data_IF_423758152199
#
_entry.id   IF_423758152199
#
_cell.length_a   1.000
_cell.length_b   1.000
_cell.length_c   1.000
_cell.angle_alpha   90.00
_cell.angle_beta   90.00
_cell.angle_gamma   90.00
#
_symmetry.space_group_name_H-M   'P 1'
#
loop_
_entity.id
_entity.type
_entity.pdbx_description
1 polymer ?
2 water ?
#
# COMPACT_ATOMS: atom_id res chain seq x y z
N UNK A 1 15.37 -11.19 21.41
CA UNK A 1 14.61 -12.08 20.48
C UNK A 1 14.72 -11.52 19.07
N UNK A 2 13.97 -12.12 18.13
CA UNK A 2 13.85 -11.59 16.78
C UNK A 2 12.79 -10.47 16.76
N UNK A 3 12.82 -9.68 15.70
CA UNK A 3 11.88 -8.60 15.49
C UNK A 3 10.70 -9.28 14.83
N UNK A 4 9.60 -9.36 15.54
CA UNK A 4 8.39 -9.99 15.01
C UNK A 4 7.75 -8.99 14.05
N UNK A 5 7.54 -9.40 12.80
CA UNK A 5 6.98 -8.54 11.77
C UNK A 5 5.70 -9.17 11.22
N UNK A 6 4.65 -8.36 11.05
CA UNK A 6 3.40 -8.87 10.47
C UNK A 6 3.00 -8.00 9.28
N UNK A 7 2.86 -8.62 8.12
CA UNK A 7 2.53 -7.93 6.86
C UNK A 7 1.23 -8.43 6.25
N UNK A 8 0.41 -7.50 5.75
CA UNK A 8 -0.85 -7.87 5.12
C UNK A 8 -0.68 -7.72 3.60
N UNK A 9 -1.41 -8.55 2.86
CA UNK A 9 -1.38 -8.50 1.41
C UNK A 9 -0.12 -9.02 0.77
N UNK A 10 0.30 -10.20 1.21
CA UNK A 10 1.52 -10.82 0.70
C UNK A 10 1.40 -11.81 -0.46
N UNK A 11 0.27 -11.84 -1.18
CA UNK A 11 0.15 -12.79 -2.28
C UNK A 11 0.92 -12.36 -3.52
N UNK A 12 1.29 -11.09 -3.57
CA UNK A 12 2.01 -10.53 -4.68
C UNK A 12 2.39 -9.10 -4.36
N UNK A 13 3.06 -8.45 -5.30
CA UNK A 13 3.41 -7.06 -5.10
C UNK A 13 4.48 -6.79 -4.09
N UNK A 14 4.54 -5.56 -3.60
CA UNK A 14 5.56 -5.22 -2.63
C UNK A 14 5.44 -6.05 -1.36
N UNK A 15 4.22 -6.52 -1.05
CA UNK A 15 4.02 -7.32 0.15
C UNK A 15 4.83 -8.62 0.11
N UNK A 16 4.70 -9.37 -0.98
CA UNK A 16 5.41 -10.63 -1.19
C UNK A 16 6.89 -10.35 -1.15
N UNK A 17 7.34 -9.37 -1.92
CA UNK A 17 8.75 -9.03 -1.95
C UNK A 17 9.30 -8.61 -0.61
N UNK A 18 8.50 -7.90 0.17
CA UNK A 18 8.97 -7.45 1.46
C UNK A 18 9.06 -8.58 2.51
N UNK A 19 8.09 -9.50 2.50
CA UNK A 19 8.11 -10.64 3.42
C UNK A 19 9.39 -11.47 3.23
N UNK A 20 9.66 -11.90 1.99
CA UNK A 20 10.86 -12.71 1.71
C UNK A 20 12.17 -11.92 1.90
N UNK A 21 12.15 -10.62 1.64
CA UNK A 21 13.33 -9.79 1.83
C UNK A 21 13.67 -9.77 3.32
N UNK A 22 12.62 -9.79 4.13
CA UNK A 22 12.78 -9.75 5.58
C UNK A 22 13.21 -11.10 6.10
N UNK A 23 12.42 -12.12 5.78
CA UNK A 23 12.68 -13.47 6.24
C UNK A 23 14.06 -13.99 5.81
N UNK A 24 14.60 -13.46 4.72
CA UNK A 24 15.90 -13.88 4.21
C UNK A 24 17.03 -12.90 4.54
N UNK A 25 16.77 -11.91 5.38
CA UNK A 25 17.82 -10.96 5.71
C UNK A 25 19.01 -11.76 6.24
N UNK A 26 20.22 -11.48 5.74
CA UNK A 26 21.39 -12.23 6.21
C UNK A 26 21.58 -12.31 7.73
N UNK A 27 21.08 -11.32 8.48
CA UNK A 27 21.22 -11.28 9.95
C UNK A 27 20.33 -12.22 10.77
N UNK A 28 19.26 -12.70 10.15
CA UNK A 28 18.30 -13.62 10.80
C UNK A 28 17.63 -12.98 12.01
N UNK A 29 17.47 -11.67 11.98
CA UNK A 29 16.87 -10.97 13.08
C UNK A 29 15.40 -10.69 12.90
N UNK A 30 14.76 -11.33 11.93
CA UNK A 30 13.33 -11.10 11.67
C UNK A 30 12.51 -12.38 11.57
N UNK A 31 11.40 -12.41 12.29
CA UNK A 31 10.48 -13.55 12.21
C UNK A 31 9.33 -12.85 11.46
N UNK A 32 8.84 -13.44 10.37
CA UNK A 32 7.82 -12.80 9.55
C UNK A 32 6.50 -13.53 9.40
N UNK A 33 5.39 -12.82 9.65
CA UNK A 33 4.04 -13.36 9.47
C UNK A 33 3.51 -12.66 8.24
N UNK A 34 3.34 -13.44 7.18
CA UNK A 34 2.86 -12.96 5.91
C UNK A 34 1.42 -13.40 5.83
N UNK A 35 0.49 -12.45 5.82
CA UNK A 35 -0.93 -12.78 5.76
C UNK A 35 -1.46 -12.72 4.34
N UNK A 36 -2.43 -13.59 4.02
CA UNK A 36 -3.07 -13.67 2.71
C UNK A 36 -4.58 -13.75 3.01
N UNK A 37 -5.43 -13.24 2.14
CA UNK A 37 -6.86 -13.37 2.40
C UNK A 37 -7.27 -14.76 1.98
N UNK A 38 -6.57 -15.30 0.99
CA UNK A 38 -6.85 -16.63 0.48
C UNK A 38 -5.55 -17.42 0.39
N UNK A 39 -5.40 -18.46 1.21
CA UNK A 39 -4.19 -19.29 1.19
C UNK A 39 -3.93 -20.00 -0.17
N UNK A 40 -4.97 -20.15 -1.00
CA UNK A 40 -4.85 -20.76 -2.33
C UNK A 40 -3.81 -20.01 -3.15
N UNK A 41 -3.50 -18.78 -2.73
CA UNK A 41 -2.55 -17.93 -3.44
C UNK A 41 -1.14 -17.92 -2.82
N UNK A 42 -0.95 -18.68 -1.75
CA UNK A 42 0.33 -18.70 -1.09
C UNK A 42 1.48 -19.37 -1.84
N UNK A 43 1.20 -19.87 -3.03
CA UNK A 43 2.25 -20.52 -3.80
C UNK A 43 3.45 -19.64 -4.10
N UNK A 44 3.21 -18.51 -4.78
CA UNK A 44 4.25 -17.54 -5.18
C UNK A 44 5.19 -17.15 -4.06
N UNK A 45 4.62 -16.88 -2.88
CA UNK A 45 5.38 -16.51 -1.71
C UNK A 45 6.38 -17.65 -1.28
N UNK A 46 5.93 -18.93 -1.33
CA UNK A 46 6.79 -20.06 -0.95
C UNK A 46 7.85 -20.41 -1.98
N UNK A 47 7.51 -20.22 -3.26
CA UNK A 47 8.45 -20.44 -4.35
C UNK A 47 9.56 -19.40 -4.24
N UNK A 48 9.16 -18.19 -3.87
CA UNK A 48 10.08 -17.08 -3.67
C UNK A 48 10.95 -17.32 -2.42
N UNK A 49 10.32 -17.79 -1.33
CA UNK A 49 10.99 -18.09 -0.06
C UNK A 49 12.11 -19.11 -0.27
N UNK A 50 11.81 -20.11 -1.08
CA UNK A 50 12.77 -21.16 -1.41
C UNK A 50 13.90 -20.56 -2.27
N UNK A 51 13.55 -19.64 -3.18
CA UNK A 51 14.52 -18.97 -4.07
C UNK A 51 15.57 -18.14 -3.31
N UNK A 52 15.17 -17.55 -2.19
CA UNK A 52 16.10 -16.77 -1.37
C UNK A 52 16.58 -17.65 -0.24
N UNK A 53 16.04 -18.86 -0.19
CA UNK A 53 16.37 -19.82 0.84
C UNK A 53 16.23 -19.24 2.23
N UNK A 54 15.01 -18.87 2.62
CA UNK A 54 14.81 -18.33 3.97
C UNK A 54 14.87 -19.50 4.93
N UNK A 55 15.62 -19.36 6.04
CA UNK A 55 15.72 -20.47 6.99
C UNK A 55 14.35 -20.90 7.48
N UNK A 56 14.18 -22.21 7.73
CA UNK A 56 12.90 -22.74 8.20
C UNK A 56 12.48 -21.99 9.45
N UNK A 57 11.26 -21.47 9.45
CA UNK A 57 10.78 -20.76 10.62
C UNK A 57 10.95 -19.25 10.65
N UNK A 58 11.51 -18.65 9.62
CA UNK A 58 11.63 -17.21 9.61
C UNK A 58 10.39 -16.61 8.94
N UNK A 59 9.53 -17.47 8.38
CA UNK A 59 8.34 -17.03 7.66
C UNK A 59 7.13 -17.96 7.88
N UNK A 60 6.02 -17.39 8.32
CA UNK A 60 4.78 -18.12 8.53
C UNK A 60 3.66 -17.41 7.75
N UNK A 61 2.78 -18.16 7.12
CA UNK A 61 1.69 -17.56 6.39
C UNK A 61 0.44 -17.71 7.25
N UNK A 62 -0.36 -16.66 7.28
CA UNK A 62 -1.58 -16.63 8.06
C UNK A 62 -2.68 -16.17 7.14
N UNK A 63 -3.88 -16.74 7.27
CA UNK A 63 -5.01 -16.27 6.49
C UNK A 63 -5.60 -15.11 7.34
N UNK A 64 -5.72 -13.94 6.73
CA UNK A 64 -6.25 -12.79 7.42
C UNK A 64 -7.00 -11.96 6.42
N UNK A 65 -8.30 -11.80 6.63
CA UNK A 65 -9.15 -10.97 5.75
C UNK A 65 -9.42 -9.65 6.51
N UNK A 66 -8.79 -8.54 6.06
CA UNK A 66 -8.96 -7.24 6.70
C UNK A 66 -10.39 -6.70 6.67
N UNK A 67 -11.28 -7.35 5.93
CA UNK A 67 -12.68 -6.92 5.88
C UNK A 67 -13.40 -7.46 7.11
N UNK A 68 -12.84 -8.49 7.73
CA UNK A 68 -13.48 -9.12 8.88
C UNK A 68 -12.67 -8.96 10.15
N UNK A 69 -13.31 -8.37 11.17
CA UNK A 69 -12.67 -8.16 12.45
C UNK A 69 -12.41 -9.49 13.13
N UNK A 70 -13.31 -10.46 12.95
CA UNK A 70 -13.12 -11.78 13.57
C UNK A 70 -11.82 -12.38 13.04
N UNK A 71 -11.57 -12.21 11.74
CA UNK A 71 -10.38 -12.73 11.08
C UNK A 71 -9.16 -11.97 11.60
N UNK A 72 -9.29 -10.66 11.74
CA UNK A 72 -8.18 -9.85 12.24
C UNK A 72 -7.77 -10.33 13.66
N UNK A 73 -8.75 -10.53 14.55
CA UNK A 73 -8.50 -10.97 15.92
C UNK A 73 -7.86 -12.35 15.95
N UNK A 74 -8.41 -13.26 15.15
CA UNK A 74 -7.88 -14.61 15.06
C UNK A 74 -6.40 -14.52 14.71
N UNK A 75 -6.09 -13.77 13.66
CA UNK A 75 -4.70 -13.59 13.23
C UNK A 75 -3.77 -13.30 14.38
N UNK A 76 -4.11 -12.32 15.22
CA UNK A 76 -3.22 -12.02 16.32
C UNK A 76 -3.18 -13.11 17.39
N UNK A 77 -4.19 -13.97 17.40
CA UNK A 77 -4.21 -15.08 18.33
C UNK A 77 -3.18 -16.11 17.90
N UNK A 78 -2.76 -16.05 16.63
CA UNK A 78 -1.77 -16.98 16.08
C UNK A 78 -0.31 -16.54 16.19
N UNK A 79 -0.08 -15.34 16.69
CA UNK A 79 1.28 -14.84 16.85
C UNK A 79 1.81 -15.33 18.19
N UNK A 80 2.47 -16.46 18.12
CA UNK A 80 3.10 -17.14 19.24
C UNK A 80 3.92 -16.21 20.14
N UNK A 81 4.80 -15.40 19.55
CA UNK A 81 5.63 -14.51 20.33
C UNK A 81 4.83 -13.59 21.19
N UNK A 82 3.52 -13.57 20.97
CA UNK A 82 2.62 -12.72 21.76
C UNK A 82 3.08 -11.28 21.69
N UNK A 83 3.65 -10.91 20.54
CA UNK A 83 4.19 -9.58 20.29
C UNK A 83 4.36 -9.41 18.79
N UNK A 84 4.26 -8.15 18.35
CA UNK A 84 4.45 -7.77 16.97
C UNK A 84 5.27 -6.49 17.10
N UNK A 85 6.48 -6.51 16.55
CA UNK A 85 7.36 -5.35 16.62
C UNK A 85 7.17 -4.38 15.48
N UNK A 86 6.87 -4.91 14.31
CA UNK A 86 6.65 -4.09 13.13
C UNK A 86 5.40 -4.62 12.47
N UNK A 87 4.44 -3.71 12.23
CA UNK A 87 3.19 -4.05 11.55
C UNK A 87 3.24 -3.33 10.22
N UNK A 88 3.08 -4.07 9.12
CA UNK A 88 3.09 -3.44 7.79
C UNK A 88 1.70 -3.57 7.21
N UNK A 89 1.01 -2.43 7.15
CA UNK A 89 -0.34 -2.32 6.62
C UNK A 89 -0.15 -2.08 5.16
N UNK A 90 -0.19 -3.19 4.45
CA UNK A 90 0.06 -3.18 3.04
C UNK A 90 -1.18 -3.52 2.19
N UNK A 91 -2.04 -4.44 2.63
CA UNK A 91 -3.22 -4.80 1.83
C UNK A 91 -3.89 -3.56 1.21
N UNK A 92 -4.12 -3.61 -0.10
CA UNK A 92 -4.72 -2.49 -0.77
C UNK A 92 -5.12 -2.91 -2.16
N UNK A 93 -6.21 -2.33 -2.66
CA UNK A 93 -6.70 -2.66 -3.97
C UNK A 93 -7.05 -1.41 -4.75
N UNK A 94 -6.90 -1.47 -6.06
CA UNK A 94 -7.17 -0.32 -6.89
C UNK A 94 -8.50 -0.32 -7.57
N UNK A 95 -8.82 0.79 -8.24
CA UNK A 95 -10.09 0.92 -8.94
C UNK A 95 -9.84 1.96 -10.01
N UNK A 96 -10.15 1.62 -11.25
CA UNK A 96 -9.91 2.52 -12.36
C UNK A 96 -11.11 2.57 -13.32
N UNK A 97 -11.55 3.77 -13.69
CA UNK A 97 -12.67 3.91 -14.61
C UNK A 97 -13.46 5.16 -14.29
N UNK A 98 -14.38 5.61 -15.16
CA UNK A 98 -15.20 6.82 -14.94
C UNK A 98 -16.00 6.58 -13.68
N UNK A 99 -16.11 7.56 -12.81
CA UNK A 99 -16.84 7.38 -11.55
C UNK A 99 -18.21 6.76 -11.75
N UNK A 100 -18.95 7.30 -12.70
CA UNK A 100 -20.29 6.80 -12.99
C UNK A 100 -20.32 5.34 -13.45
N UNK A 101 -19.21 4.84 -13.99
CA UNK A 101 -19.17 3.47 -14.45
C UNK A 101 -18.82 2.51 -13.34
N UNK A 102 -18.44 3.04 -12.17
CA UNK A 102 -18.04 2.23 -11.02
C UNK A 102 -19.23 1.77 -10.17
N UNK A 103 -19.28 0.47 -9.88
CA UNK A 103 -20.38 -0.06 -9.08
C UNK A 103 -20.22 0.25 -7.61
N UNK A 104 -21.34 0.51 -6.93
CA UNK A 104 -21.34 0.86 -5.50
C UNK A 104 -20.63 -0.17 -4.60
N UNK A 105 -20.80 -1.43 -4.95
CA UNK A 105 -20.19 -2.48 -4.17
C UNK A 105 -18.70 -2.43 -4.37
N UNK A 106 -18.25 -2.04 -5.57
CA UNK A 106 -16.82 -1.98 -5.83
C UNK A 106 -16.19 -0.80 -5.10
N UNK A 107 -16.88 0.35 -5.12
CA UNK A 107 -16.40 1.56 -4.43
C UNK A 107 -16.35 1.25 -2.91
N UNK A 108 -17.32 0.49 -2.42
CA UNK A 108 -17.40 0.11 -1.01
C UNK A 108 -16.24 -0.82 -0.57
N UNK A 109 -15.88 -1.80 -1.39
CA UNK A 109 -14.80 -2.71 -1.07
C UNK A 109 -13.48 -2.01 -0.96
N UNK A 110 -13.24 -1.05 -1.85
CA UNK A 110 -11.99 -0.31 -1.87
C UNK A 110 -11.75 0.45 -0.58
N UNK A 111 -12.78 1.14 -0.08
CA UNK A 111 -12.66 1.91 1.15
C UNK A 111 -12.56 0.93 2.31
N UNK A 112 -13.37 -0.07 2.21
CA UNK A 112 -13.48 -1.13 3.20
C UNK A 112 -12.12 -1.82 3.43
N UNK A 113 -11.42 -2.15 2.33
CA UNK A 113 -10.13 -2.81 2.43
C UNK A 113 -8.99 -1.82 2.68
N UNK A 114 -8.90 -0.80 1.83
CA UNK A 114 -7.81 0.16 1.98
C UNK A 114 -7.88 0.98 3.26
N UNK A 115 -9.05 1.55 3.56
CA UNK A 115 -9.20 2.37 4.74
C UNK A 115 -9.69 1.65 6.00
N UNK A 116 -10.90 1.10 5.97
CA UNK A 116 -11.40 0.45 7.17
C UNK A 116 -10.48 -0.72 7.61
N UNK A 117 -10.03 -1.55 6.66
CA UNK A 117 -9.14 -2.64 6.98
C UNK A 117 -7.88 -2.18 7.70
N UNK A 118 -7.33 -1.04 7.30
CA UNK A 118 -6.13 -0.52 7.97
C UNK A 118 -6.52 -0.05 9.38
N UNK A 119 -7.75 0.44 9.54
CA UNK A 119 -8.22 0.84 10.86
C UNK A 119 -8.35 -0.41 11.76
N UNK A 120 -8.88 -1.51 11.22
CA UNK A 120 -9.04 -2.75 11.97
C UNK A 120 -7.72 -3.27 12.51
N UNK A 121 -6.71 -3.26 11.65
CA UNK A 121 -5.37 -3.72 12.03
C UNK A 121 -4.82 -2.84 13.12
N UNK A 122 -5.02 -1.53 13.01
CA UNK A 122 -4.51 -0.59 14.00
C UNK A 122 -5.24 -0.78 15.34
N UNK A 123 -6.54 -1.01 15.28
CA UNK A 123 -7.30 -1.22 16.50
C UNK A 123 -6.80 -2.47 17.20
N UNK A 124 -6.56 -3.53 16.44
CA UNK A 124 -6.10 -4.75 17.08
C UNK A 124 -4.67 -4.70 17.57
N UNK A 125 -3.81 -4.00 16.85
CA UNK A 125 -2.40 -3.97 17.23
C UNK A 125 -1.83 -2.76 17.95
N UNK A 126 -2.47 -1.60 17.86
CA UNK A 126 -1.96 -0.41 18.53
C UNK A 126 -1.86 -0.43 20.07
N UNK A 127 -2.91 -0.89 20.78
CA UNK A 127 -2.86 -0.93 22.25
C UNK A 127 -1.60 -1.53 22.86
N UNK A 128 -1.30 -2.77 22.50
CA UNK A 128 -0.12 -3.46 23.02
C UNK A 128 1.15 -2.66 22.78
N UNK A 129 1.34 -2.13 21.57
CA UNK A 129 2.53 -1.35 21.30
C UNK A 129 2.54 -0.10 22.16
N UNK A 130 1.39 0.50 22.37
CA UNK A 130 1.34 1.69 23.21
C UNK A 130 1.69 1.32 24.63
N UNK A 131 1.23 0.17 25.08
CA UNK A 131 1.51 -0.27 26.44
C UNK A 131 2.96 -0.68 26.65
N UNK A 132 3.55 -1.37 25.68
CA UNK A 132 4.94 -1.78 25.77
C UNK A 132 5.76 -0.50 25.68
N UNK A 133 5.22 0.49 24.98
CA UNK A 133 5.92 1.74 24.81
C UNK A 133 6.80 1.70 23.59
N UNK A 134 6.54 0.76 22.67
CA UNK A 134 7.33 0.65 21.45
C UNK A 134 6.59 -0.15 20.39
N UNK A 135 7.02 0.03 19.14
CA UNK A 135 6.40 -0.66 18.02
C UNK A 135 6.58 0.24 16.82
N UNK A 136 6.49 -0.35 15.64
CA UNK A 136 6.62 0.41 14.42
C UNK A 136 5.54 -0.05 13.50
N UNK A 137 4.94 0.89 12.79
CA UNK A 137 3.85 0.61 11.87
C UNK A 137 4.26 1.25 10.58
N UNK A 138 4.24 0.48 9.51
CA UNK A 138 4.60 1.02 8.22
C UNK A 138 3.35 0.88 7.36
N UNK A 139 2.97 1.95 6.69
CA UNK A 139 1.78 1.94 5.87
C UNK A 139 2.20 2.18 4.46
N UNK A 140 1.73 1.32 3.56
CA UNK A 140 2.05 1.44 2.15
C UNK A 140 1.20 2.56 1.56
N UNK A 141 1.86 3.65 1.18
CA UNK A 141 1.19 4.78 0.57
C UNK A 141 1.25 4.74 -0.95
N UNK A 142 1.11 5.89 -1.56
CA UNK A 142 1.12 5.98 -3.01
C UNK A 142 1.18 7.42 -3.41
N UNK A 143 1.64 7.72 -4.60
CA UNK A 143 1.65 9.11 -4.98
C UNK A 143 0.20 9.52 -5.27
N UNK A 144 -0.68 8.53 -5.39
CA UNK A 144 -2.09 8.78 -5.62
C UNK A 144 -2.77 9.23 -4.33
N UNK A 145 -2.00 9.22 -3.25
CA UNK A 145 -2.49 9.67 -1.95
C UNK A 145 -2.01 11.08 -1.69
N UNK A 146 -1.17 11.59 -2.59
CA UNK A 146 -0.61 12.95 -2.52
C UNK A 146 -1.17 13.92 -3.59
N UNK A 147 -1.77 13.38 -4.64
CA UNK A 147 -2.35 14.20 -5.68
C UNK A 147 -3.38 13.35 -6.38
N UNK A 148 -4.45 14.00 -6.87
CA UNK A 148 -5.54 13.30 -7.55
C UNK A 148 -5.22 12.97 -9.00
N UNK A 149 -5.68 11.83 -9.48
CA UNK A 149 -5.38 11.39 -10.85
C UNK A 149 -6.67 11.07 -11.53
N UNK A 150 -6.88 11.60 -12.73
CA UNK A 150 -8.13 11.32 -13.46
C UNK A 150 -8.39 9.83 -13.56
N UNK A 151 -9.65 9.45 -13.55
CA UNK A 151 -10.05 8.06 -13.61
C UNK A 151 -9.64 7.16 -12.43
N UNK A 152 -8.99 7.72 -11.41
CA UNK A 152 -8.59 6.99 -10.18
C UNK A 152 -9.27 7.59 -8.96
N UNK A 153 -10.39 8.29 -9.17
CA UNK A 153 -11.15 8.98 -8.11
C UNK A 153 -11.30 8.28 -6.77
N UNK A 154 -11.85 7.08 -6.77
CA UNK A 154 -12.08 6.30 -5.56
C UNK A 154 -10.78 5.71 -4.98
N UNK A 155 -9.82 5.41 -5.84
CA UNK A 155 -8.53 4.89 -5.40
C UNK A 155 -7.77 5.97 -4.61
N UNK A 156 -7.68 7.15 -5.21
CA UNK A 156 -7.05 8.32 -4.60
C UNK A 156 -7.78 8.67 -3.29
N UNK A 157 -9.11 8.59 -3.30
CA UNK A 157 -9.88 8.86 -2.12
C UNK A 157 -9.36 7.98 -0.98
N UNK A 158 -9.22 6.68 -1.22
CA UNK A 158 -8.72 5.77 -0.19
C UNK A 158 -7.26 6.04 0.23
N UNK A 159 -6.38 6.42 -0.69
CA UNK A 159 -4.98 6.70 -0.34
C UNK A 159 -4.90 8.04 0.38
N UNK A 160 -5.73 8.99 -0.02
CA UNK A 160 -5.75 10.29 0.64
C UNK A 160 -6.27 10.02 2.08
N UNK A 161 -7.27 9.14 2.21
CA UNK A 161 -7.84 8.79 3.50
C UNK A 161 -6.74 8.31 4.42
N UNK A 162 -5.85 7.48 3.91
CA UNK A 162 -4.72 6.96 4.70
C UNK A 162 -3.77 8.07 5.16
N UNK A 163 -3.56 9.07 4.32
CA UNK A 163 -2.68 10.16 4.67
C UNK A 163 -3.26 10.87 5.89
N UNK A 164 -4.57 11.08 5.88
CA UNK A 164 -5.22 11.79 6.96
C UNK A 164 -5.28 10.96 8.20
N UNK A 165 -5.63 9.69 8.04
CA UNK A 165 -5.73 8.79 9.17
C UNK A 165 -4.39 8.70 9.88
N UNK A 166 -3.30 8.54 9.13
CA UNK A 166 -1.96 8.41 9.70
C UNK A 166 -1.35 9.68 10.27
N UNK A 167 -1.59 10.81 9.63
CA UNK A 167 -1.04 12.06 10.12
C UNK A 167 -1.66 12.38 11.49
N UNK A 168 -2.94 12.05 11.65
CA UNK A 168 -3.65 12.29 12.90
C UNK A 168 -3.10 11.44 14.06
N UNK A 169 -2.91 10.14 13.81
CA UNK A 169 -2.35 9.22 14.81
C UNK A 169 -0.94 9.59 15.18
N UNK A 170 -0.11 9.88 14.18
CA UNK A 170 1.25 10.27 14.41
C UNK A 170 1.31 11.44 15.39
N UNK A 171 0.36 12.36 15.31
CA UNK A 171 0.36 13.51 16.24
C UNK A 171 0.20 13.05 17.71
N UNK A 172 -0.61 12.02 17.91
CA UNK A 172 -0.85 11.49 19.25
C UNK A 172 0.28 10.54 19.74
N UNK A 173 0.69 9.62 18.87
CA UNK A 173 1.72 8.63 19.16
C UNK A 173 3.09 9.15 19.47
N UNK A 174 3.41 10.33 18.93
CA UNK A 174 4.73 10.93 19.14
C UNK A 174 5.31 10.65 20.51
N UNK A 175 4.60 11.03 21.60
CA UNK A 175 5.14 10.76 22.95
C UNK A 175 5.02 9.32 23.48
N UNK A 176 4.34 8.42 22.77
CA UNK A 176 4.17 7.03 23.21
C UNK A 176 5.29 6.03 22.85
N UNK A 177 6.24 6.48 22.03
CA UNK A 177 7.32 5.60 21.64
C UNK A 177 7.06 4.69 20.45
N UNK A 178 5.85 4.67 19.93
CA UNK A 178 5.58 3.83 18.77
C UNK A 178 5.62 4.70 17.51
N UNK A 179 6.25 4.19 16.44
CA UNK A 179 6.43 4.95 15.19
C UNK A 179 5.59 4.50 13.98
N UNK A 180 4.98 5.47 13.32
CA UNK A 180 4.11 5.24 12.17
C UNK A 180 4.76 5.95 10.99
N UNK A 181 4.93 5.25 9.87
CA UNK A 181 5.50 5.83 8.65
C UNK A 181 4.70 5.37 7.44
N UNK A 182 4.61 6.24 6.45
CA UNK A 182 3.93 6.00 5.19
C UNK A 182 5.08 5.92 4.16
N UNK A 183 5.11 4.87 3.36
CA UNK A 183 6.13 4.74 2.31
C UNK A 183 5.41 5.08 1.01
N UNK A 184 5.70 6.28 0.49
CA UNK A 184 5.05 6.76 -0.72
C UNK A 184 5.60 6.15 -1.98
N UNK A 185 4.89 5.18 -2.52
CA UNK A 185 5.29 4.50 -3.75
C UNK A 185 4.73 5.12 -5.03
N UNK A 186 5.60 5.25 -6.04
CA UNK A 186 5.19 5.71 -7.37
C UNK A 186 4.89 4.40 -8.10
N UNK A 187 4.91 4.33 -9.44
CA UNK A 187 4.61 3.04 -10.09
C UNK A 187 5.75 2.01 -9.89
N UNK A 188 5.41 0.75 -9.67
CA UNK A 188 6.43 -0.27 -9.47
C UNK A 188 6.07 -1.46 -10.35
N UNK A 189 7.07 -2.14 -10.91
CA UNK A 189 6.84 -3.29 -11.78
C UNK A 189 6.12 -4.39 -11.07
N UNK A 190 4.80 -4.37 -11.24
CA UNK A 190 3.90 -5.36 -10.64
C UNK A 190 2.61 -5.34 -11.49
N UNK A 191 2.04 -6.53 -11.67
CA UNK A 191 0.83 -6.79 -12.44
C UNK A 191 -0.18 -5.64 -12.67
N UNK A 192 -1.41 -5.79 -12.14
CA UNK A 192 -2.52 -4.83 -12.30
C UNK A 192 -2.29 -3.54 -13.07
N UNK A 193 -1.38 -2.70 -12.55
CA UNK A 193 -1.03 -1.42 -13.14
C UNK A 193 -0.59 -1.60 -14.61
N UNK A 194 0.50 -2.34 -14.79
CA UNK A 194 1.06 -2.61 -16.10
C UNK A 194 0.13 -3.50 -16.90
N UNK A 195 -0.54 -4.42 -16.21
CA UNK A 195 -1.45 -5.37 -16.84
C UNK A 195 -2.79 -4.80 -17.31
N UNK A 196 -3.01 -3.50 -17.11
CA UNK A 196 -4.25 -2.86 -17.54
C UNK A 196 -4.31 -3.00 -19.06
N UNK A 197 -4.99 -4.04 -19.52
CA UNK A 197 -5.14 -4.33 -20.95
C UNK A 197 -6.58 -4.78 -21.24
N UNK A 198 -7.45 -3.84 -21.61
CA UNK A 198 -8.83 -4.18 -21.90
C UNK A 198 -9.74 -3.05 -22.35
N UNK A 199 -10.51 -2.51 -21.39
CA UNK A 199 -11.50 -1.43 -21.58
C UNK A 199 -12.76 -1.94 -22.30
N UNK A 200 -13.56 -2.80 -21.61
CA UNK A 200 -14.78 -3.37 -22.18
C UNK A 200 -15.92 -2.39 -22.49
N UNK A 201 -16.96 -2.90 -23.13
CA UNK A 201 -18.14 -2.12 -23.46
C UNK A 201 -18.71 -1.65 -22.13
N UNK A 202 -18.61 -2.51 -21.10
CA UNK A 202 -19.12 -2.18 -19.77
C UNK A 202 -18.85 -0.71 -19.43
N UNK A 203 -17.68 -0.22 -19.85
CA UNK A 203 -17.31 1.16 -19.60
C UNK A 203 -18.14 2.00 -20.53
N UNK A 204 -18.12 1.63 -21.80
CA UNK A 204 -18.87 2.36 -22.81
C UNK A 204 -20.38 2.42 -22.55
N UNK A 205 -21.01 1.30 -22.24
CA UNK A 205 -22.46 1.29 -21.96
C UNK A 205 -22.79 1.92 -20.61
N UNK A 206 -21.76 2.36 -19.89
CA UNK A 206 -21.90 2.96 -18.58
C UNK A 206 -21.48 4.45 -18.55
N UNK A 207 -20.97 4.96 -19.66
CA UNK A 207 -20.53 6.36 -19.72
C UNK A 207 -20.78 6.98 -21.12
N UNK A 208 -20.31 8.21 -21.34
CA UNK A 208 -20.48 8.83 -22.62
C UNK A 208 -19.29 8.54 -23.52
N UNK A 209 -19.47 8.79 -24.81
CA UNK A 209 -18.42 8.56 -25.78
C UNK A 209 -17.25 9.52 -25.56
N UNK A 210 -17.51 10.70 -24.98
CA UNK A 210 -16.44 11.66 -24.74
C UNK A 210 -15.60 11.36 -23.53
N UNK A 211 -16.21 10.72 -22.55
CA UNK A 211 -15.50 10.34 -21.35
C UNK A 211 -14.65 9.12 -21.67
N UNK A 212 -15.26 8.16 -22.38
CA UNK A 212 -14.61 6.93 -22.82
C UNK A 212 -13.30 7.27 -23.56
N UNK A 213 -13.39 8.18 -24.51
CA UNK A 213 -12.24 8.62 -25.29
C UNK A 213 -11.13 9.20 -24.41
N UNK A 214 -11.53 9.91 -23.37
CA UNK A 214 -10.59 10.53 -22.43
C UNK A 214 -9.98 9.41 -21.64
N UNK A 215 -10.77 8.39 -21.37
CA UNK A 215 -10.28 7.24 -20.65
C UNK A 215 -9.18 6.60 -21.48
N UNK A 216 -9.46 6.34 -22.76
CA UNK A 216 -8.47 5.77 -23.66
C UNK A 216 -7.24 6.65 -23.58
N UNK A 217 -7.40 7.95 -23.62
CA UNK A 217 -6.22 8.83 -23.56
C UNK A 217 -5.40 8.66 -22.31
N UNK A 218 -6.08 8.45 -21.20
CA UNK A 218 -5.41 8.30 -19.90
C UNK A 218 -4.64 6.99 -19.81
N UNK A 219 -5.27 5.90 -20.20
CA UNK A 219 -4.66 4.59 -20.18
C UNK A 219 -3.42 4.58 -21.02
N UNK A 220 -3.49 5.26 -22.17
CA UNK A 220 -2.37 5.36 -23.09
C UNK A 220 -1.23 6.12 -22.42
N UNK A 221 -1.56 7.27 -21.84
CA UNK A 221 -0.56 8.08 -21.16
C UNK A 221 -0.01 7.34 -19.95
N UNK A 222 -0.85 6.66 -19.21
CA UNK A 222 -0.40 5.95 -18.03
C UNK A 222 0.55 4.80 -18.41
N UNK A 223 0.35 4.21 -19.60
CA UNK A 223 1.22 3.11 -20.04
C UNK A 223 2.61 3.63 -20.30
N UNK A 224 2.71 4.87 -20.76
CA UNK A 224 3.99 5.48 -21.05
C UNK A 224 4.80 5.86 -19.80
N UNK A 225 4.19 6.51 -18.81
CA UNK A 225 4.95 6.86 -17.61
C UNK A 225 5.36 5.62 -16.80
N UNK A 226 4.52 4.58 -16.81
CA UNK A 226 4.82 3.36 -16.10
C UNK A 226 6.06 2.77 -16.76
N UNK A 227 6.14 2.90 -18.08
CA UNK A 227 7.29 2.43 -18.86
C UNK A 227 8.55 3.14 -18.38
N UNK A 228 8.49 4.47 -18.35
CA UNK A 228 9.62 5.30 -17.96
C UNK A 228 9.81 5.53 -16.47
N UNK A 229 8.88 5.07 -15.65
CA UNK A 229 8.96 5.31 -14.22
C UNK A 229 8.82 4.12 -13.26
N UNK A 230 8.26 3.00 -13.70
CA UNK A 230 8.07 1.87 -12.78
C UNK A 230 9.36 1.40 -12.12
N UNK A 231 9.30 1.16 -10.82
CA UNK A 231 10.48 0.75 -10.09
C UNK A 231 10.48 -0.72 -9.80
N UNK A 232 11.67 -1.28 -9.64
CA UNK A 232 11.83 -2.69 -9.29
C UNK A 232 11.34 -2.84 -7.84
N UNK A 233 10.58 -3.89 -7.55
CA UNK A 233 10.07 -4.11 -6.20
C UNK A 233 11.18 -4.22 -5.15
N UNK A 234 12.33 -4.74 -5.53
CA UNK A 234 13.44 -4.87 -4.57
C UNK A 234 13.94 -3.51 -4.12
N UNK A 235 13.87 -2.50 -5.00
CA UNK A 235 14.31 -1.15 -4.65
C UNK A 235 13.31 -0.49 -3.68
N UNK A 236 12.03 -0.71 -3.91
CA UNK A 236 10.95 -0.18 -3.09
C UNK A 236 10.91 -0.89 -1.73
N UNK A 237 11.04 -2.21 -1.72
CA UNK A 237 11.04 -2.98 -0.48
C UNK A 237 12.18 -2.51 0.41
N UNK A 238 13.26 -2.04 -0.22
CA UNK A 238 14.42 -1.57 0.52
C UNK A 238 14.12 -0.29 1.26
N UNK A 239 13.23 0.54 0.71
CA UNK A 239 12.83 1.81 1.32
C UNK A 239 12.11 1.51 2.64
N UNK A 240 11.38 0.39 2.65
CA UNK A 240 10.70 -0.02 3.85
C UNK A 240 11.73 -0.37 4.94
N UNK A 241 12.86 -0.98 4.58
CA UNK A 241 13.87 -1.34 5.57
C UNK A 241 14.64 -0.12 6.06
N UNK A 242 14.83 0.84 5.18
CA UNK A 242 15.51 2.07 5.58
C UNK A 242 14.64 2.77 6.63
N UNK A 243 13.33 2.75 6.41
CA UNK A 243 12.39 3.35 7.33
C UNK A 243 12.37 2.52 8.63
N UNK A 244 12.38 1.20 8.48
CA UNK A 244 12.35 0.27 9.61
C UNK A 244 13.59 0.38 10.49
N UNK A 245 14.74 0.74 9.91
CA UNK A 245 15.97 0.88 10.67
C UNK A 245 16.18 2.25 11.34
N UNK A 246 15.63 3.29 10.72
CA UNK A 246 15.76 4.66 11.22
C UNK A 246 15.52 4.79 12.74
N UNK A 247 16.45 5.44 13.47
CA UNK A 247 16.41 5.67 14.93
C UNK A 247 15.22 6.55 15.27
N UNK A 248 15.05 7.61 14.50
CA UNK A 248 13.93 8.52 14.66
C UNK A 248 13.39 8.75 13.26
N UNK A 249 12.47 7.89 12.82
CA UNK A 249 11.84 7.94 11.49
C UNK A 249 10.99 9.21 11.26
N UNK A 250 10.75 9.56 9.99
CA UNK A 250 9.93 10.71 9.63
C UNK A 250 8.59 10.13 9.30
N UNK A 251 7.62 10.98 9.01
CA UNK A 251 6.29 10.51 8.70
C UNK A 251 6.20 9.96 7.27
N UNK A 252 6.92 10.53 6.33
CA UNK A 252 6.89 10.04 4.95
C UNK A 252 8.25 9.74 4.39
N UNK A 253 8.31 8.72 3.53
CA UNK A 253 9.50 8.28 2.80
C UNK A 253 8.97 8.16 1.37
N UNK A 254 9.70 8.69 0.39
CA UNK A 254 9.27 8.61 -0.99
C UNK A 254 10.25 7.69 -1.70
N UNK A 255 9.75 6.66 -2.39
CA UNK A 255 10.63 5.72 -3.08
C UNK A 255 11.25 6.35 -4.31
N UNK A 256 10.71 7.48 -4.71
CA UNK A 256 11.17 8.19 -5.88
C UNK A 256 11.00 9.70 -5.69
N UNK A 257 11.73 10.46 -6.52
CA UNK A 257 11.70 11.92 -6.53
C UNK A 257 11.11 12.37 -7.87
N UNK A 258 10.91 11.41 -8.76
CA UNK A 258 10.39 11.63 -10.09
C UNK A 258 9.04 12.35 -10.16
N UNK A 259 8.25 12.29 -9.09
CA UNK A 259 6.95 12.95 -9.12
C UNK A 259 6.93 14.19 -8.26
N UNK A 260 8.07 14.52 -7.68
CA UNK A 260 8.11 15.67 -6.80
C UNK A 260 7.83 17.05 -7.43
N UNK A 261 8.18 17.26 -8.71
CA UNK A 261 7.92 18.57 -9.33
C UNK A 261 6.44 18.91 -9.42
N UNK A 262 5.62 17.88 -9.64
CA UNK A 262 4.16 17.99 -9.73
C UNK A 262 3.56 18.25 -8.34
N UNK A 263 4.20 17.67 -7.31
CA UNK A 263 3.76 17.84 -5.93
C UNK A 263 4.08 19.26 -5.48
N UNK A 264 5.12 19.86 -6.06
CA UNK A 264 5.48 21.22 -5.68
C UNK A 264 4.47 22.19 -6.24
N UNK A 265 4.03 21.95 -7.46
CA UNK A 265 3.03 22.79 -8.10
C UNK A 265 1.76 22.76 -7.26
N UNK A 266 1.49 21.60 -6.66
CA UNK A 266 0.31 21.39 -5.82
C UNK A 266 0.23 22.30 -4.61
N UNK A 267 1.21 22.33 -3.70
CA UNK A 267 1.07 23.30 -2.59
C UNK A 267 1.79 24.63 -2.78
N UNK A 268 2.08 24.94 -4.03
CA UNK A 268 2.63 26.26 -4.34
C UNK A 268 1.34 27.04 -4.64
N UNK A 269 0.26 26.29 -4.85
CA UNK A 269 -1.05 26.85 -5.15
C UNK A 269 -2.22 26.08 -4.50
N UNK A 270 -2.56 26.43 -3.25
CA UNK A 270 -3.65 25.79 -2.49
C UNK A 270 -5.05 25.88 -3.06
N UNK A 271 -5.32 26.83 -3.94
CA UNK A 271 -6.65 26.95 -4.55
C UNK A 271 -6.88 25.83 -5.57
N UNK A 272 -5.78 25.16 -5.94
CA UNK A 272 -5.82 24.05 -6.87
C UNK A 272 -5.86 24.33 -8.36
N UNK A 273 -5.84 25.60 -8.76
CA UNK A 273 -5.90 25.94 -10.18
C UNK A 273 -4.65 25.54 -10.99
N UNK A 274 -3.47 25.82 -10.47
CA UNK A 274 -2.23 25.47 -11.16
C UNK A 274 -2.14 23.97 -11.40
N UNK A 275 -2.48 23.19 -10.38
CA UNK A 275 -2.41 21.75 -10.46
C UNK A 275 -3.43 21.13 -11.41
N UNK A 276 -4.69 21.47 -11.24
CA UNK A 276 -5.74 20.92 -12.09
C UNK A 276 -5.45 21.21 -13.55
N UNK A 277 -4.94 22.40 -13.81
CA UNK A 277 -4.61 22.78 -15.17
C UNK A 277 -3.39 22.04 -15.69
N UNK A 278 -2.29 22.03 -14.93
CA UNK A 278 -1.07 21.33 -15.32
C UNK A 278 -1.29 19.85 -15.55
N UNK A 279 -2.01 19.21 -14.64
CA UNK A 279 -2.31 17.79 -14.74
C UNK A 279 -3.18 17.53 -15.94
N UNK A 280 -4.09 18.45 -16.25
CA UNK A 280 -4.92 18.22 -17.40
C UNK A 280 -4.07 18.11 -18.67
N UNK A 281 -3.20 19.10 -18.90
CA UNK A 281 -2.33 19.10 -20.08
C UNK A 281 -1.34 17.92 -20.07
N UNK A 282 -0.81 17.60 -18.89
CA UNK A 282 0.14 16.49 -18.77
C UNK A 282 -0.47 15.14 -19.16
N UNK A 283 -1.80 15.05 -19.13
CA UNK A 283 -2.46 13.80 -19.48
C UNK A 283 -3.16 13.87 -20.83
N UNK A 284 -4.00 14.89 -21.00
CA UNK A 284 -4.74 15.09 -22.22
C UNK A 284 -4.03 16.15 -23.08
#
# INVERSE_FOLDING_TARGET
ARTVVLITGCSSGIGLHLAVRLASDPSQSFKVYATLRDLKTQGRLWEAARALACPPGSLETLQLDVRDSKSVAAARERVTEGRVDVLVCNAGLGLLGPLEALGEDAVASVLDVNVVGTVRMLQAFLPDMKRRGSGRVLVTGSVGGLMGLPFNDVYCASKFALEGLCESLAVLLLPFGVHLSLIECGPVHTAFMEKVLGSPEEVLDRTDIHTFHRFYQYLAHSKQVFREAAQNPEEVAEVFLTALRAPKPTLRYFTTERFLPLLRMRLDDPSGSNYVTAMHREVFGDVPAKAEAGAEAGGGAGPGAEDEAGRSAVGDPELGDPPAAPQ
#
